data_IF_833464156956
#
_entry.id   IF_833464156956
#
_cell.length_a   1.000
_cell.length_b   1.000
_cell.length_c   1.000
_cell.angle_alpha   90.00
_cell.angle_beta   90.00
_cell.angle_gamma   90.00
#
_symmetry.space_group_name_H-M   'P 1'
#
loop_
_entity.id
_entity.type
_entity.pdbx_description
1 polymer ?
#
# COMPACT_ATOMS: atom_id res chain seq x y z
N UNK A 1 -67.72 -12.49 8.37
CA UNK A 1 -66.86 -12.69 9.44
C UNK A 1 -65.80 -13.15 8.81
N UNK A 2 -64.68 -12.42 8.91
CA UNK A 2 -63.56 -12.75 8.26
C UNK A 2 -62.36 -12.46 9.30
N UNK A 3 -62.29 -13.14 10.10
CA UNK A 3 -61.85 -13.50 11.88
C UNK A 3 -60.80 -13.07 11.59
N UNK A 4 -59.41 -12.41 12.33
CA UNK A 4 -58.10 -12.19 12.67
C UNK A 4 -57.08 -13.50 13.38
N UNK A 5 -56.11 -13.05 12.81
CA UNK A 5 -55.04 -13.36 13.61
C UNK A 5 -53.51 -13.00 13.00
N UNK A 6 -53.38 -11.84 13.79
CA UNK A 6 -52.01 -12.20 15.45
C UNK A 6 -51.56 -12.90 14.65
N UNK A 7 -50.40 -12.96 14.10
CA UNK A 7 -48.89 -13.10 15.09
C UNK A 7 -47.58 -12.46 14.60
N UNK A 8 -46.97 -11.92 15.44
CA UNK A 8 -45.98 -11.12 15.20
C UNK A 8 -44.48 -11.79 15.65
N UNK A 9 -43.32 -11.34 14.82
CA UNK A 9 -42.20 -11.80 15.59
C UNK A 9 -41.20 -13.02 14.28
N UNK A 10 -40.46 -12.76 14.01
CA UNK A 10 -39.37 -14.15 13.36
C UNK A 10 -38.23 -12.83 14.00
N UNK A 11 -37.81 -13.55 14.90
CA UNK A 11 -36.41 -13.55 15.56
C UNK A 11 -35.34 -12.75 14.76
N UNK A 12 -34.41 -12.33 15.76
CA UNK A 12 -33.08 -11.28 15.44
C UNK A 12 -31.63 -12.11 14.59
N UNK A 13 -30.89 -11.86 13.72
CA UNK A 13 -29.65 -12.14 13.42
C UNK A 13 -29.26 -13.05 13.62
N UNK A 14 -28.80 -13.90 12.97
CA UNK A 14 -27.80 -14.89 13.03
C UNK A 14 -26.73 -14.53 11.71
N UNK A 15 -25.56 -14.00 11.50
CA UNK A 15 -24.45 -13.84 10.77
C UNK A 15 -23.58 -14.76 11.36
N UNK A 16 -23.55 -16.38 10.69
CA UNK A 16 -22.79 -17.26 11.46
C UNK A 16 -21.42 -16.83 10.93
N UNK A 17 -21.00 -17.06 12.40
CA UNK A 17 -19.18 -17.72 13.14
C UNK A 17 -18.89 -18.49 11.78
N UNK A 18 -17.60 -17.56 11.47
CA UNK A 18 -16.38 -17.91 10.97
C UNK A 18 -15.42 -17.51 12.09
N UNK A 19 -15.73 -18.73 13.01
CA UNK A 19 -14.46 -18.78 14.40
C UNK A 19 -13.97 -20.10 13.79
N UNK A 20 -12.97 -19.69 12.75
CA UNK A 20 -11.67 -20.37 12.64
C UNK A 20 -10.92 -20.69 14.06
N UNK A 21 -10.93 -22.31 14.50
CA UNK A 21 -10.07 -22.20 15.96
C UNK A 21 -8.58 -21.89 15.53
N UNK A 22 -7.21 -21.11 15.80
CA UNK A 22 -6.54 -21.15 15.97
C UNK A 22 -5.78 -21.99 17.06
N UNK A 23 -5.61 -22.99 16.98
CA UNK A 23 -4.99 -24.12 17.65
C UNK A 23 -3.61 -23.88 18.38
N UNK A 24 -3.17 -22.83 19.07
CA UNK A 24 -2.19 -23.04 19.35
C UNK A 24 -1.71 -23.90 20.16
N UNK A 25 -1.61 -25.08 20.19
CA UNK A 25 -1.11 -26.22 21.13
C UNK A 25 0.34 -25.19 21.71
N UNK A 26 -0.06 -25.27 23.40
CA UNK A 26 2.02 -25.31 23.48
C UNK A 26 1.98 -24.88 25.58
N UNK A 27 2.18 -25.82 25.72
CA UNK A 27 2.90 -26.20 26.94
C UNK A 27 1.92 -26.19 28.72
N UNK A 28 1.21 -27.11 28.80
CA UNK A 28 1.29 -27.91 30.46
C UNK A 28 1.93 -26.27 31.12
N UNK A 29 0.66 -26.50 32.03
CA UNK A 29 0.63 -26.19 33.45
C UNK A 29 -0.44 -26.37 33.63
N UNK A 30 -1.84 -26.93 34.78
CA UNK A 30 -3.16 -26.72 34.68
C UNK A 30 -3.37 -25.45 35.58
N UNK A 31 -4.64 -25.22 35.28
CA UNK A 31 -6.02 -23.68 36.16
C UNK A 31 -6.75 -23.82 35.01
N UNK A 32 -7.53 -24.08 35.61
CA UNK A 32 -9.05 -23.41 35.31
C UNK A 32 -9.71 -22.64 34.58
N UNK A 33 -10.60 -22.58 33.66
CA UNK A 33 -11.63 -21.67 33.00
C UNK A 33 -11.54 -20.40 33.25
N UNK A 34 -11.09 -19.77 32.74
CA UNK A 34 -11.27 -18.08 32.77
C UNK A 34 -10.53 -17.37 31.30
N UNK A 35 -11.36 -17.87 30.08
CA UNK A 35 -11.01 -17.07 29.15
C UNK A 35 -12.12 -16.18 28.42
N UNK A 36 -12.60 -15.28 29.48
CA UNK A 36 -12.95 -14.07 29.31
C UNK A 36 -12.18 -12.86 30.15
N UNK A 37 -12.43 -11.64 29.34
CA UNK A 37 -11.33 -10.27 30.06
C UNK A 37 -9.86 -10.69 29.99
N UNK A 38 -9.07 -11.09 29.23
CA UNK A 38 -8.14 -11.62 29.10
C UNK A 38 -7.48 -10.42 27.73
N UNK A 39 -8.34 -9.87 27.06
CA UNK A 39 -8.21 -8.96 26.05
C UNK A 39 -7.64 -7.68 25.90
N UNK A 40 -7.46 -7.25 26.56
CA UNK A 40 -7.75 -4.95 27.28
C UNK A 40 -5.89 -4.87 27.61
N UNK A 41 -5.53 -5.85 28.60
CA UNK A 41 -4.62 -5.92 29.33
C UNK A 41 -3.22 -5.82 28.48
N UNK A 42 -3.24 -6.79 26.75
CA UNK A 42 -2.51 -7.06 25.90
C UNK A 42 -2.19 -5.47 25.39
N UNK A 43 -2.76 -4.60 25.08
CA UNK A 43 -2.53 -2.91 24.56
C UNK A 43 -2.03 -2.00 25.97
N UNK A 44 -1.59 -2.73 26.86
CA UNK A 44 -1.07 -1.37 28.11
C UNK A 44 0.33 -1.50 28.33
N UNK A 45 1.17 -2.69 27.56
CA UNK A 45 2.17 -3.50 28.35
C UNK A 45 3.36 -2.84 27.46
N UNK A 46 4.47 -2.08 27.35
CA UNK A 46 5.79 -2.36 26.50
C UNK A 46 6.19 -0.70 25.92
N UNK A 47 5.84 0.23 26.58
CA UNK A 47 6.56 1.48 25.76
C UNK A 47 7.02 2.52 26.64
N UNK A 48 8.31 1.85 27.17
CA UNK A 48 9.34 2.41 27.48
C UNK A 48 10.50 1.89 27.95
N UNK A 49 10.97 1.87 26.79
CA UNK A 49 12.76 1.09 27.25
C UNK A 49 13.60 2.04 26.35
N UNK A 50 14.45 2.98 26.89
CA UNK A 50 14.84 3.54 25.88
C UNK A 50 15.61 4.79 27.40
N UNK A 51 15.64 4.18 28.10
CA UNK A 51 16.73 5.17 29.13
C UNK A 51 18.15 4.75 29.25
N UNK A 52 18.68 5.77 27.88
CA UNK A 52 19.91 5.62 28.07
C UNK A 52 20.85 6.50 29.23
N UNK A 53 21.82 5.82 30.47
CA UNK A 53 22.37 6.81 30.67
C UNK A 53 23.70 6.97 30.80
N UNK A 54 23.38 8.38 29.74
CA UNK A 54 24.70 9.17 28.99
C UNK A 54 25.29 10.12 30.28
N UNK A 55 25.55 9.31 31.31
CA UNK A 55 26.87 9.84 31.69
C UNK A 55 28.52 9.64 31.65
N UNK A 56 28.84 10.02 30.57
CA UNK A 56 30.44 10.06 30.03
C UNK A 56 30.88 11.15 29.96
N UNK A 57 31.51 12.35 30.73
CA UNK A 57 32.58 13.21 30.95
C UNK A 57 33.98 12.12 30.40
N UNK A 58 33.78 12.20 28.75
CA UNK A 58 35.33 11.78 28.55
C UNK A 58 35.62 12.91 27.60
N UNK A 59 36.58 13.86 28.01
CA UNK A 59 37.17 14.60 27.09
C UNK A 59 38.10 13.56 26.42
N UNK A 60 38.32 14.10 25.34
CA UNK A 60 38.57 13.44 24.14
C UNK A 60 38.77 13.54 22.77
N UNK A 61 39.16 15.23 22.43
CA UNK A 61 39.78 15.46 20.59
C UNK A 61 40.49 14.35 20.10
N UNK A 62 39.59 13.49 20.01
CA UNK A 62 39.74 12.54 18.48
C UNK A 62 38.87 12.99 17.37
N UNK A 63 39.75 12.94 16.33
CA UNK A 63 38.78 13.16 15.04
C UNK A 63 37.38 12.28 14.73
N UNK A 64 35.97 12.30 14.95
CA UNK A 64 35.56 11.11 14.87
C UNK A 64 35.78 9.77 13.59
N UNK A 65 35.94 8.75 14.29
CA UNK A 65 35.75 7.85 13.06
C UNK A 65 34.61 8.18 11.99
N UNK A 66 35.51 8.37 10.53
CA UNK A 66 34.23 8.63 9.34
C UNK A 66 33.54 7.30 9.37
N UNK A 67 32.19 7.03 10.04
CA UNK A 67 32.00 6.13 9.55
C UNK A 67 31.30 5.96 8.05
N UNK A 68 32.11 5.54 7.08
CA UNK A 68 31.41 4.66 5.81
C UNK A 68 30.23 4.20 5.73
N UNK A 69 29.47 5.27 5.76
CA UNK A 69 27.80 4.42 5.55
C UNK A 69 27.29 3.83 3.80
N UNK A 70 27.15 3.03 3.50
CA UNK A 70 27.14 2.74 1.76
C UNK A 70 26.21 3.74 1.91
N UNK A 71 25.56 4.17 0.34
CA UNK A 71 25.01 4.96 0.42
C UNK A 71 23.37 3.98 -0.32
N UNK A 72 22.49 4.66 0.43
CA UNK A 72 20.97 3.88 0.47
C UNK A 72 21.09 3.64 -0.28
N UNK A 73 20.23 2.82 -1.58
CA UNK A 73 19.81 2.86 -2.49
C UNK A 73 18.33 4.08 -2.61
N UNK A 74 18.65 4.23 -3.38
CA UNK A 74 17.71 5.56 -3.59
C UNK A 74 16.68 5.29 -4.38
N UNK A 75 15.22 4.99 -4.04
CA UNK A 75 14.01 4.26 -4.62
C UNK A 75 14.03 4.83 -5.94
N UNK A 76 14.26 4.23 -6.63
CA UNK A 76 13.72 4.09 -8.40
C UNK A 76 12.48 5.23 -8.36
N UNK A 77 13.23 6.66 -8.86
CA UNK A 77 11.57 7.76 -8.81
C UNK A 77 11.35 7.06 -10.22
N UNK A 78 9.80 6.78 -10.55
CA UNK A 78 8.41 6.26 -11.13
C UNK A 78 7.68 7.47 -11.32
N UNK A 79 8.68 8.49 -12.08
CA UNK A 79 7.75 9.54 -12.15
C UNK A 79 7.24 10.13 -13.57
N UNK A 80 5.96 10.11 -13.75
CA UNK A 80 5.40 9.96 -15.13
C UNK A 80 5.31 11.76 -15.36
N UNK A 81 6.69 12.31 -16.33
CA UNK A 81 6.27 13.81 -16.42
C UNK A 81 4.75 14.23 -16.61
N UNK A 82 4.18 15.84 -15.86
CA UNK A 82 3.38 16.10 -16.70
C UNK A 82 2.88 16.71 -18.26
N UNK A 83 4.35 17.24 -18.77
CA UNK A 83 4.17 17.24 -20.42
C UNK A 83 4.46 16.45 -20.77
N UNK A 84 4.31 15.25 -20.54
CA UNK A 84 3.98 14.02 -21.47
C UNK A 84 2.86 13.43 -21.91
N UNK A 85 1.70 14.02 -20.82
CA UNK A 85 0.21 13.56 -20.78
C UNK A 85 -0.35 14.17 -21.60
N UNK A 86 -1.30 13.06 -22.23
CA UNK A 86 -2.47 13.79 -22.90
C UNK A 86 -3.56 12.97 -23.09
N UNK A 87 -4.59 13.53 -23.42
CA UNK A 87 -6.06 13.30 -23.22
C UNK A 87 -7.15 13.48 -24.38
N UNK A 88 -7.73 12.57 -24.82
CA UNK A 88 -8.88 12.71 -25.90
C UNK A 88 -9.73 11.90 -26.02
N UNK A 89 -10.51 11.99 -27.08
CA UNK A 89 -10.87 10.42 -27.45
C UNK A 89 -10.87 10.06 -28.83
N UNK A 90 -11.10 8.94 -29.23
CA UNK A 90 -10.88 8.19 -30.71
C UNK A 90 -11.78 7.10 -30.62
N UNK A 91 -11.86 6.45 -32.21
CA UNK A 91 -12.88 5.90 -32.08
C UNK A 91 -13.39 4.08 -31.24
N UNK A 92 -11.68 4.50 -30.77
CA UNK A 92 -12.04 2.95 -28.79
C UNK A 92 -12.30 4.09 -27.45
N UNK A 93 -12.95 5.42 -27.88
CA UNK A 93 -13.45 5.92 -26.67
C UNK A 93 -12.22 6.87 -26.11
N UNK A 94 -12.41 7.21 -24.70
CA UNK A 94 -11.40 8.63 -24.65
C UNK A 94 -9.95 7.46 -24.02
N UNK A 95 -9.97 8.32 -24.58
CA UNK A 95 -7.90 7.93 -23.73
C UNK A 95 -7.29 9.32 -22.97
N UNK A 96 -6.62 8.36 -22.25
CA UNK A 96 -5.99 9.13 -21.16
C UNK A 96 -4.48 8.51 -20.65
N UNK A 97 -3.17 9.17 -20.76
CA UNK A 97 -1.92 8.39 -20.64
C UNK A 97 -0.90 9.71 -21.12
N UNK A 98 0.31 8.82 -21.69
CA UNK A 98 1.46 9.63 -21.39
C UNK A 98 2.37 9.31 -22.77
N UNK A 99 2.82 10.04 -23.97
CA UNK A 99 3.35 9.70 -25.20
C UNK A 99 4.58 9.20 -24.75
N UNK A 100 4.48 7.88 -25.50
CA UNK A 100 5.81 6.73 -25.73
C UNK A 100 7.24 7.76 -25.76
N UNK A 101 7.08 8.63 -26.73
CA UNK A 101 8.58 8.80 -27.07
C UNK A 101 8.89 9.90 -26.27
N UNK A 102 7.88 10.72 -25.42
CA UNK A 102 8.73 11.70 -24.50
C UNK A 102 8.40 10.69 -23.14
N UNK A 103 8.07 9.67 -22.63
CA UNK A 103 8.18 8.87 -21.42
C UNK A 103 9.93 8.63 -21.58
N UNK A 104 9.95 8.37 -22.69
CA UNK A 104 11.44 7.36 -23.41
C UNK A 104 12.64 8.84 -23.04
N UNK A 105 12.44 9.75 -23.53
CA UNK A 105 13.26 10.74 -23.26
C UNK A 105 13.80 11.38 -22.18
N UNK A 106 12.27 11.82 -21.12
CA UNK A 106 12.23 12.53 -20.35
C UNK A 106 11.77 11.92 -18.52
N UNK A 107 11.78 10.87 -18.58
CA UNK A 107 11.28 9.73 -17.33
C UNK A 107 12.30 9.48 -17.20
N UNK A 108 12.69 9.93 -15.67
CA UNK A 108 14.11 9.43 -14.97
C UNK A 108 14.35 8.09 -15.12
N UNK A 109 13.49 6.89 -15.24
CA UNK A 109 13.87 5.87 -15.50
C UNK A 109 12.61 5.38 -16.25
N UNK A 110 12.91 5.61 -17.31
CA UNK A 110 12.68 5.49 -18.86
C UNK A 110 12.72 3.50 -19.34
N UNK A 111 13.64 2.90 -18.13
CA UNK A 111 14.10 1.68 -18.85
C UNK A 111 12.89 0.75 -17.62
N UNK A 112 12.06 0.96 -16.98
CA UNK A 112 10.98 0.49 -16.15
C UNK A 112 9.64 0.79 -16.84
N UNK A 113 9.54 1.25 -17.86
CA UNK A 113 8.70 1.44 -18.63
C UNK A 113 8.00 0.14 -19.03
N UNK A 114 6.92 -0.08 -18.59
CA UNK A 114 6.16 -1.24 -18.85
C UNK A 114 5.55 -1.28 -20.50
N UNK A 115 6.01 -2.07 -20.85
CA UNK A 115 5.67 -2.45 -22.55
C UNK A 115 3.91 -2.89 -22.67
N UNK A 116 3.32 -3.43 -21.73
CA UNK A 116 2.16 -4.23 -21.35
C UNK A 116 1.17 -2.63 -20.98
N UNK A 117 1.70 -1.66 -20.93
CA UNK A 117 0.90 -0.48 -20.55
C UNK A 117 0.60 0.48 -21.91
N UNK A 118 1.39 0.27 -23.24
CA UNK A 118 1.25 0.65 -24.45
C UNK A 118 -0.11 0.66 -24.88
N UNK A 119 -0.28 1.09 -25.58
CA UNK A 119 -1.97 1.27 -26.81
C UNK A 119 -1.69 2.21 -27.46
N UNK A 120 -2.01 2.18 -28.32
CA UNK A 120 -2.27 2.82 -29.92
C UNK A 120 -3.38 3.65 -29.79
N UNK A 121 -3.57 5.11 -29.71
CA UNK A 121 -4.73 5.77 -29.80
C UNK A 121 -4.73 6.77 -31.35
N UNK A 122 -5.66 7.14 -31.87
CA UNK A 122 -5.68 7.72 -33.08
C UNK A 122 -5.65 9.45 -32.23
N UNK A 123 -4.91 10.06 -32.65
CA UNK A 123 -5.02 12.07 -32.00
C UNK A 123 -4.97 12.45 -33.27
N UNK A 124 -5.15 13.69 -33.15
CA UNK A 124 -5.57 14.51 -34.23
C UNK A 124 -3.89 14.71 -35.10
N UNK A 125 -2.34 14.56 -35.18
CA UNK A 125 -1.32 13.88 -35.51
C UNK A 125 -1.42 12.58 -35.75
N UNK A 126 -1.96 11.76 -36.02
CA UNK A 126 -2.43 11.06 -36.43
C UNK A 126 -2.41 9.84 -35.37
N UNK A 127 -1.59 8.57 -35.64
CA UNK A 127 -1.72 7.29 -34.49
C UNK A 127 -0.26 7.57 -33.74
N UNK A 128 -0.83 7.53 -32.18
CA UNK A 128 0.36 7.62 -31.54
C UNK A 128 0.53 6.39 -30.45
N UNK A 129 1.42 5.83 -30.13
CA UNK A 129 1.65 5.03 -28.77
C UNK A 129 1.56 5.65 -27.60
N UNK A 130 1.25 5.19 -26.59
CA UNK A 130 0.58 6.02 -25.08
C UNK A 130 0.70 4.44 -24.10
N UNK A 131 1.03 5.33 -23.05
CA UNK A 131 1.50 4.46 -21.50
C UNK A 131 -0.55 4.90 -21.37
N UNK A 132 -0.81 3.98 -21.00
CA UNK A 132 -2.36 3.90 -19.86
C UNK A 132 -1.76 4.36 -18.94
N UNK A 133 -2.61 5.63 -18.59
CA UNK A 133 -2.08 6.28 -17.39
C UNK A 133 -2.84 5.32 -15.83
N UNK A 134 -3.88 4.75 -16.01
CA UNK A 134 -4.25 3.77 -14.82
C UNK A 134 -2.86 2.16 -14.89
N UNK A 135 -2.84 2.07 -16.04
CA UNK A 135 -1.81 1.26 -16.14
C UNK A 135 -0.38 1.12 -15.60
N UNK A 136 -0.24 2.24 -15.60
CA UNK A 136 1.52 2.98 -15.02
C UNK A 136 1.03 2.65 -13.68
N UNK A 137 0.07 3.72 -13.50
CA UNK A 137 -0.07 4.14 -11.97
C UNK A 137 -0.30 2.42 -10.67
N UNK A 138 -1.22 1.50 -11.99
CA UNK A 138 -0.99 0.23 -11.51
C UNK A 138 0.29 -0.57 -10.95
N UNK A 139 1.49 0.05 -12.30
CA UNK A 139 2.73 -0.30 -11.99
C UNK A 139 4.11 0.44 -10.77
N UNK A 140 3.18 1.20 -10.13
CA UNK A 140 3.75 2.05 -8.96
C UNK A 140 4.39 3.22 -9.87
N UNK A 141 3.53 3.91 -10.73
CA UNK A 141 4.37 5.33 -11.54
C UNK A 141 3.35 6.13 -11.17
N UNK A 142 4.10 7.14 -10.51
CA UNK A 142 3.39 8.88 -9.97
C UNK A 142 3.41 9.26 -11.12
N UNK A 143 2.16 10.24 -11.18
CA UNK A 143 2.32 11.58 -12.03
C UNK A 143 2.86 12.62 -11.01
N UNK A 144 3.85 13.49 -12.25
CA UNK A 144 4.75 14.68 -11.57
C UNK A 144 4.57 15.68 -12.01
#
# INVERSE_FOLDING_TARGET
MTAGLLAVTLALTGIAASTSPAAATGRNNGADAAAVLGGLLLLYGLSQAGRNHGSRNYTSRGNPPVIYQPPRPQPAQRVAPARCFIQGQDGNGRYRGYRQRCMQNHARNAHLLPQNCLRRVWTNNGHRTIYRARCLRNNGWTQG
#
